data_IF_405306476442
#
_entry.id   IF_405306476442
#
_cell.length_a   1.000
_cell.length_b   1.000
_cell.length_c   1.000
_cell.angle_alpha   90.00
_cell.angle_beta   90.00
_cell.angle_gamma   90.00
#
_symmetry.space_group_name_H-M   'P 1'
#
loop_
_entity.id
_entity.type
_entity.pdbx_description
1 polymer ?
#
# COMPACT_ATOMS: atom_id res chain seq x y z
N UNK A 1 -52.30 -2.29 -55.87
CA UNK A 1 -51.51 -2.06 -57.26
C UNK A 1 -49.64 -2.47 -57.07
N UNK A 2 -49.18 -3.08 -58.21
CA UNK A 2 -47.85 -3.30 -58.46
C UNK A 2 -46.99 -3.11 -57.53
N UNK A 3 -46.75 -4.98 -57.33
CA UNK A 3 -45.32 -5.56 -58.24
C UNK A 3 -44.33 -4.99 -58.53
N UNK A 4 -43.07 -5.47 -58.16
CA UNK A 4 -41.79 -5.44 -59.34
C UNK A 4 -40.94 -6.56 -58.51
N UNK A 5 -40.65 -7.50 -59.03
CA UNK A 5 -39.60 -8.58 -58.73
C UNK A 5 -38.81 -8.06 -59.82
N UNK A 6 -36.83 -8.89 -59.47
CA UNK A 6 -36.19 -9.05 -60.32
C UNK A 6 -35.03 -8.78 -59.41
N UNK A 7 -33.97 -9.70 -59.75
CA UNK A 7 -33.72 -11.08 -60.52
C UNK A 7 -32.04 -11.87 -59.34
N UNK A 8 -31.68 -13.04 -60.00
CA UNK A 8 -30.68 -13.51 -59.86
C UNK A 8 -29.99 -14.02 -60.44
N UNK A 9 -28.69 -14.11 -60.15
CA UNK A 9 -27.55 -14.59 -61.26
C UNK A 9 -26.57 -14.74 -60.13
N UNK A 10 -26.16 -16.41 -59.95
CA UNK A 10 -26.00 -17.61 -60.70
C UNK A 10 -24.42 -17.34 -61.31
N UNK A 11 -23.72 -18.00 -61.05
CA UNK A 11 -22.56 -18.88 -61.85
C UNK A 11 -21.08 -17.99 -61.64
N UNK A 12 -20.03 -18.90 -61.64
CA UNK A 12 -19.58 -20.10 -61.84
C UNK A 12 -18.37 -20.69 -61.35
N UNK A 13 -18.13 -21.47 -61.20
CA UNK A 13 -16.47 -22.17 -60.55
C UNK A 13 -15.25 -22.06 -61.75
N UNK A 14 -14.57 -21.86 -62.26
CA UNK A 14 -13.27 -22.82 -62.45
C UNK A 14 -11.97 -22.37 -61.95
N UNK A 15 -11.28 -23.75 -61.81
CA UNK A 15 -9.83 -23.87 -62.25
C UNK A 15 -8.58 -23.50 -61.53
N UNK A 16 -8.36 -24.21 -60.60
CA UNK A 16 -6.86 -23.99 -60.50
C UNK A 16 -5.58 -24.99 -62.09
N UNK A 17 -4.92 -23.89 -61.89
CA UNK A 17 -3.87 -24.52 -62.77
C UNK A 17 -2.42 -24.27 -61.94
N UNK A 18 -1.62 -25.59 -61.88
CA UNK A 18 0.17 -25.18 -61.87
C UNK A 18 0.52 -25.44 -62.93
N UNK A 19 1.57 -24.37 -63.59
CA UNK A 19 2.51 -24.60 -64.34
C UNK A 19 3.89 -23.73 -63.64
N UNK A 20 5.09 -25.02 -63.57
CA UNK A 20 5.95 -25.03 -63.30
C UNK A 20 6.83 -24.17 -64.31
N UNK A 21 7.37 -23.43 -64.34
CA UNK A 21 8.88 -22.50 -64.90
C UNK A 21 9.61 -22.45 -64.40
N UNK A 22 10.98 -23.84 -64.87
CA UNK A 22 12.09 -23.85 -64.14
C UNK A 22 12.80 -22.55 -64.91
N UNK A 23 13.41 -22.01 -64.41
CA UNK A 23 14.76 -21.04 -64.87
C UNK A 23 16.30 -21.37 -63.85
N UNK A 24 16.58 -22.08 -64.46
CA UNK A 24 18.34 -22.22 -64.05
C UNK A 24 19.13 -20.90 -63.79
N UNK A 25 19.44 -20.71 -63.10
CA UNK A 25 20.90 -20.09 -63.17
C UNK A 25 21.72 -20.56 -62.09
N UNK A 26 22.79 -20.87 -62.84
CA UNK A 26 23.96 -21.96 -62.23
C UNK A 26 25.00 -20.61 -61.45
N UNK A 27 26.15 -20.79 -60.40
CA UNK A 27 27.26 -20.26 -60.23
C UNK A 27 26.81 -18.57 -59.27
N UNK A 28 27.03 -18.63 -58.03
CA UNK A 28 28.24 -18.47 -57.61
C UNK A 28 28.20 -19.00 -56.12
N UNK A 29 29.11 -19.85 -55.39
CA UNK A 29 29.53 -20.39 -54.01
C UNK A 29 30.42 -19.15 -53.62
N UNK A 30 29.58 -18.55 -52.92
CA UNK A 30 30.46 -17.53 -52.11
C UNK A 30 30.38 -18.26 -50.31
N UNK A 31 31.38 -18.66 -49.70
CA UNK A 31 31.52 -18.92 -48.61
C UNK A 31 30.95 -17.53 -47.42
N UNK A 32 30.31 -17.79 -46.98
CA UNK A 32 29.81 -17.16 -45.25
C UNK A 32 29.74 -18.14 -44.26
N UNK A 33 30.34 -18.93 -43.70
CA UNK A 33 30.62 -19.27 -42.42
C UNK A 33 30.98 -18.45 -41.01
N UNK A 34 29.41 -18.69 -40.29
CA UNK A 34 29.46 -18.08 -39.24
C UNK A 34 29.45 -16.67 -38.59
N UNK A 35 28.18 -16.91 -38.00
CA UNK A 35 27.61 -16.79 -36.81
C UNK A 35 26.90 -16.68 -36.08
N UNK A 36 26.08 -17.97 -35.53
CA UNK A 36 25.41 -17.59 -34.72
C UNK A 36 25.32 -17.05 -33.97
N UNK A 37 25.23 -15.45 -33.28
CA UNK A 37 25.53 -15.12 -32.32
C UNK A 37 23.92 -15.30 -30.77
N UNK A 38 24.72 -15.96 -30.14
CA UNK A 38 23.90 -17.07 -29.07
C UNK A 38 23.88 -15.13 -28.18
N UNK A 39 22.49 -14.85 -28.26
CA UNK A 39 21.76 -13.68 -27.42
C UNK A 39 21.35 -14.08 -25.83
N UNK A 40 22.58 -14.09 -24.96
CA UNK A 40 22.20 -14.46 -23.47
C UNK A 40 21.84 -12.97 -23.01
N UNK A 41 20.35 -13.25 -23.01
CA UNK A 41 19.36 -12.45 -21.83
C UNK A 41 19.83 -12.57 -20.73
N UNK A 42 20.73 -11.62 -20.50
CA UNK A 42 21.01 -11.40 -18.92
C UNK A 42 20.11 -10.91 -18.34
N UNK A 43 19.18 -11.62 -17.53
CA UNK A 43 17.87 -11.03 -16.41
C UNK A 43 18.92 -11.00 -15.54
N UNK A 44 19.11 -9.46 -15.58
CA UNK A 44 19.56 -8.85 -13.88
C UNK A 44 18.63 -9.22 -12.78
N UNK A 45 18.89 -10.14 -11.43
CA UNK A 45 18.08 -9.82 -11.16
C UNK A 45 18.14 -8.76 -10.05
N UNK A 46 17.63 -7.64 -10.04
CA UNK A 46 16.99 -6.16 -9.52
C UNK A 46 16.69 -6.69 -7.41
N UNK A 47 17.66 -6.30 -6.90
CA UNK A 47 17.78 -6.71 -5.57
C UNK A 47 17.23 -5.45 -5.57
N UNK A 48 15.88 -5.78 -4.48
CA UNK A 48 14.62 -4.66 -3.75
C UNK A 48 15.74 -4.08 -3.48
N UNK A 49 15.27 -2.49 -3.89
CA UNK A 49 15.87 -1.36 -3.08
C UNK A 49 15.71 -1.35 -1.55
N UNK A 50 16.34 -1.15 -1.17
CA UNK A 50 16.69 -1.05 0.82
C UNK A 50 16.16 0.23 0.81
N UNK A 51 15.54 -0.29 2.47
CA UNK A 51 14.72 0.70 2.85
C UNK A 51 16.00 2.19 3.03
N UNK A 52 15.29 3.40 3.21
CA UNK A 52 16.12 4.62 3.14
C UNK A 52 16.64 4.32 4.64
N UNK A 53 17.87 4.95 4.80
CA UNK A 53 18.51 4.78 6.50
C UNK A 53 17.65 5.65 7.15
N UNK A 54 17.26 5.66 8.78
CA UNK A 54 16.73 6.45 9.22
C UNK A 54 17.63 8.07 9.56
N UNK A 55 19.00 7.73 9.32
CA UNK A 55 19.21 8.88 9.18
C UNK A 55 19.09 10.26 7.91
N UNK A 56 18.81 9.40 6.71
CA UNK A 56 18.89 10.28 5.54
C UNK A 56 17.74 10.89 5.57
N UNK A 57 16.66 10.22 6.28
CA UNK A 57 14.87 11.23 6.47
C UNK A 57 15.46 12.67 6.66
N UNK A 58 14.39 13.56 6.46
CA UNK A 58 14.19 14.52 7.50
C UNK A 58 14.38 14.65 8.43
N UNK A 59 14.88 15.87 8.97
CA UNK A 59 14.89 15.17 10.72
C UNK A 59 13.10 15.26 11.32
N UNK A 60 12.34 16.11 11.22
CA UNK A 60 11.00 15.73 11.77
C UNK A 60 10.28 14.50 11.13
N UNK A 61 10.98 13.24 9.93
CA UNK A 61 10.54 12.30 10.11
C UNK A 61 11.09 10.92 10.39
N UNK A 62 12.51 11.45 11.08
CA UNK A 62 13.31 10.53 11.62
C UNK A 62 12.34 10.09 13.25
N UNK A 63 12.53 8.19 12.96
CA UNK A 63 12.67 7.66 14.12
C UNK A 63 13.05 8.22 15.51
N UNK A 64 13.04 7.85 16.47
CA UNK A 64 12.93 8.71 18.34
C UNK A 64 14.78 7.76 18.02
N UNK A 65 15.53 8.46 19.02
CA UNK A 65 16.24 7.89 19.30
C UNK A 65 16.10 6.47 20.15
N UNK A 66 16.76 5.07 19.58
CA UNK A 66 16.79 3.78 20.31
C UNK A 66 15.66 2.86 19.73
N UNK A 67 14.86 3.80 18.91
CA UNK A 67 13.64 2.82 18.23
C UNK A 67 14.56 1.77 17.58
N UNK A 68 13.57 0.80 17.48
CA UNK A 68 14.16 -0.75 17.03
C UNK A 68 12.97 -0.70 15.75
N UNK A 69 14.17 -0.67 14.55
CA UNK A 69 13.27 -1.15 12.89
C UNK A 69 12.99 -2.83 13.18
N UNK A 70 11.84 -2.98 12.98
CA UNK A 70 11.06 -4.65 13.25
C UNK A 70 10.71 -5.18 12.17
N UNK A 71 9.92 -3.80 10.70
CA UNK A 71 9.82 -4.23 9.84
C UNK A 71 9.79 -3.40 8.49
N UNK A 72 9.72 -3.69 7.54
CA UNK A 72 9.19 -2.86 6.61
C UNK A 72 8.65 -3.11 5.17
N UNK A 73 7.12 -2.97 5.05
CA UNK A 73 6.60 -3.10 4.65
C UNK A 73 5.94 -2.15 3.04
N UNK A 74 5.66 -3.22 1.90
CA UNK A 74 5.53 -2.33 0.53
C UNK A 74 3.96 -2.48 0.93
N UNK A 75 3.64 -1.12 0.15
CA UNK A 75 2.22 -1.06 -0.17
C UNK A 75 1.38 -0.70 -1.68
N UNK A 76 0.51 -0.83 -2.22
CA UNK A 76 0.09 -0.24 -3.21
C UNK A 76 -1.59 -0.56 -2.91
N UNK A 77 -2.55 0.22 -3.47
CA UNK A 77 -3.33 0.67 -2.88
C UNK A 77 -4.11 2.35 -3.52
N UNK A 78 -4.49 3.01 -2.71
CA UNK A 78 -5.32 4.20 -2.68
C UNK A 78 -5.10 4.99 -1.68
N UNK A 79 -5.22 5.94 -1.89
CA UNK A 79 -5.74 7.54 -1.01
C UNK A 79 -7.30 7.72 -1.50
N UNK A 80 -7.85 7.51 -0.33
CA UNK A 80 -9.47 7.89 -0.39
C UNK A 80 -9.56 9.71 0.24
N UNK A 81 -9.99 9.74 -0.20
CA UNK A 81 -10.72 11.21 -0.67
C UNK A 81 -12.44 11.56 -0.27
N UNK A 82 -12.83 12.19 0.17
CA UNK A 82 -14.35 12.47 -0.07
C UNK A 82 -14.47 14.22 -0.10
N UNK A 83 -15.32 14.27 -1.06
CA UNK A 83 -15.87 15.37 -1.04
C UNK A 83 -16.77 16.29 0.18
N UNK A 84 -15.78 17.36 0.69
CA UNK A 84 -16.47 18.08 1.95
C UNK A 84 -16.94 19.53 1.31
N UNK A 85 -18.35 19.54 2.25
CA UNK A 85 -18.49 21.28 1.96
C UNK A 85 -17.46 21.84 3.48
N UNK A 86 -17.11 22.97 2.76
CA UNK A 86 -16.61 24.38 3.47
C UNK A 86 -17.29 25.44 3.35
N UNK A 87 -18.24 26.00 3.71
CA UNK A 87 -19.31 27.03 3.25
C UNK A 87 -19.83 26.82 2.09
N UNK A 88 -19.74 27.90 1.03
CA UNK A 88 -19.60 27.93 0.02
C UNK A 88 -18.98 26.50 -0.79
N UNK A 89 -17.85 26.27 -1.00
CA UNK A 89 -17.15 25.87 -1.35
C UNK A 89 -16.95 24.15 -1.21
N UNK A 90 -16.77 23.15 -2.42
CA UNK A 90 -16.68 21.97 -2.52
C UNK A 90 -14.96 21.38 -2.18
N UNK A 91 -14.67 20.89 -1.91
CA UNK A 91 -13.37 20.02 -1.55
C UNK A 91 -12.71 19.08 -1.24
N UNK A 92 -11.67 18.06 -1.96
CA UNK A 92 -11.55 16.69 -1.79
C UNK A 92 -10.60 16.50 -0.35
N UNK A 93 -11.54 16.48 0.54
CA UNK A 93 -10.50 16.22 1.82
C UNK A 93 -9.97 14.66 2.43
N UNK A 94 -9.04 14.87 2.61
CA UNK A 94 -8.20 13.51 2.81
C UNK A 94 -8.54 12.75 3.86
N UNK A 95 -9.23 11.13 4.00
CA UNK A 95 -9.56 10.25 4.71
C UNK A 95 -8.86 9.26 5.37
N UNK A 96 -7.62 8.75 4.28
CA UNK A 96 -6.51 7.61 4.53
C UNK A 96 -6.25 7.23 3.54
N UNK A 97 -5.21 6.13 3.76
CA UNK A 97 -4.66 5.62 2.85
C UNK A 97 -6.15 4.14 3.18
N UNK A 98 -5.56 3.54 2.00
CA UNK A 98 -6.53 2.16 1.86
C UNK A 98 -5.39 1.49 0.98
N UNK A 99 -5.06 0.10 1.15
CA UNK A 99 -3.71 0.04 0.94
C UNK A 99 -3.23 -1.82 1.77
N UNK A 100 -3.08 -2.64 0.70
CA UNK A 100 -2.42 -4.27 1.08
C UNK A 100 -1.18 -3.80 1.53
N UNK A 101 -0.57 -4.77 2.21
CA UNK A 101 0.93 -4.57 2.85
C UNK A 101 1.37 -5.90 2.43
N UNK A 102 2.39 -5.40 2.49
CA UNK A 102 3.71 -6.81 1.27
C UNK A 102 4.73 -6.82 2.25
N UNK A 103 5.05 -7.57 2.93
CA UNK A 103 6.64 -8.32 3.44
C UNK A 103 7.52 -8.26 2.08
N UNK A 104 8.96 -8.39 2.75
CA UNK A 104 10.02 -8.29 1.72
C UNK A 104 10.13 -9.59 0.71
N UNK A 105 9.42 -10.59 0.82
CA UNK A 105 8.56 -12.12 0.02
C UNK A 105 7.69 -11.69 -0.59
N UNK A 106 7.29 -10.38 -1.00
CA UNK A 106 5.64 -10.05 -1.75
C UNK A 106 4.65 -10.85 -0.92
N UNK A 107 4.78 -10.94 0.21
CA UNK A 107 3.78 -12.11 0.58
C UNK A 107 2.93 -11.10 0.93
N UNK A 108 1.43 -10.85 0.92
CA UNK A 108 0.19 -10.32 1.47
C UNK A 108 0.51 -10.56 3.05
N UNK A 109 0.22 -9.50 4.13
CA UNK A 109 0.63 -9.26 5.74
C UNK A 109 -0.29 -8.84 6.37
N UNK A 110 -1.43 -7.99 5.57
CA UNK A 110 -2.30 -7.19 6.92
C UNK A 110 -2.85 -6.14 5.49
N UNK A 111 -3.12 -5.02 5.83
CA UNK A 111 -3.73 -3.40 5.08
C UNK A 111 -3.40 -2.26 6.29
N UNK A 112 -3.31 -1.26 5.73
CA UNK A 112 -3.19 -0.37 5.84
C UNK A 112 -4.55 0.63 5.49
N UNK A 113 -5.19 0.94 6.71
CA UNK A 113 -6.80 1.68 6.20
C UNK A 113 -6.85 2.88 6.79
N UNK A 114 -7.78 3.74 6.25
CA UNK A 114 -8.40 4.97 6.72
C UNK A 114 -8.83 5.29 8.60
N UNK A 115 -8.53 6.02 8.71
CA UNK A 115 -8.38 6.18 9.56
C UNK A 115 -6.75 6.04 10.85
N UNK A 116 -5.49 5.73 10.32
CA UNK A 116 -4.61 5.73 10.24
C UNK A 116 -4.15 4.21 11.13
N UNK A 117 -5.24 2.79 10.61
CA UNK A 117 -5.71 2.07 10.83
C UNK A 117 -4.55 0.78 10.13
N UNK A 118 -3.36 -0.10 10.99
CA UNK A 118 -2.88 -1.10 10.57
C UNK A 118 -3.21 -2.40 10.99
N UNK A 119 -3.54 -3.00 10.24
CA UNK A 119 -4.43 -4.60 10.54
C UNK A 119 -3.30 -5.57 10.15
N UNK A 120 -2.88 -6.48 10.86
CA UNK A 120 -2.30 -7.82 10.31
C UNK A 120 -3.28 -9.12 10.20
N UNK A 121 -2.98 -9.77 9.39
CA UNK A 121 -3.70 -11.39 9.00
C UNK A 121 -3.37 -12.39 10.32
N UNK A 122 -2.55 -11.82 11.16
CA UNK A 122 -2.30 -12.70 12.32
C UNK A 122 -3.07 -12.16 14.01
N UNK A 123 -3.96 -11.31 12.87
CA UNK A 123 -5.14 -10.44 13.91
C UNK A 123 -4.04 -9.04 15.10
N UNK A 124 -3.19 -9.22 14.54
CA UNK A 124 -2.60 -7.63 15.37
C UNK A 124 -2.72 -6.19 14.53
N UNK A 125 -2.55 -5.23 15.59
CA UNK A 125 -3.36 -4.14 14.84
C UNK A 125 -2.68 -3.09 15.60
N UNK A 126 -2.52 -2.00 14.78
CA UNK A 126 -2.12 -0.56 15.14
C UNK A 126 -3.29 0.49 14.92
N UNK A 127 -3.50 1.36 15.68
CA UNK A 127 -3.76 2.59 15.42
C UNK A 127 -2.72 4.23 15.55
N UNK A 128 -2.51 4.94 14.83
CA UNK A 128 -1.91 5.23 14.74
C UNK A 128 -2.25 7.31 13.97
N UNK A 129 -1.76 8.42 14.77
CA UNK A 129 -2.03 9.69 13.97
C UNK A 129 -0.48 10.08 13.36
N UNK A 130 -1.14 11.17 12.84
CA UNK A 130 0.09 12.05 11.83
C UNK A 130 0.65 12.88 13.00
N UNK A 131 2.44 12.78 12.97
CA UNK A 131 3.32 13.59 14.41
C UNK A 131 3.82 14.63 13.44
N UNK A 132 4.78 14.15 11.89
CA UNK A 132 4.82 15.10 11.23
C UNK A 132 4.86 14.54 9.75
N UNK A 133 4.94 15.62 8.77
CA UNK A 133 5.06 15.20 7.61
C UNK A 133 6.28 16.06 6.59
N UNK A 134 6.68 15.51 5.58
CA UNK A 134 7.33 16.18 4.61
C UNK A 134 7.05 15.52 2.79
N UNK A 135 6.64 17.39 2.24
CA UNK A 135 6.29 16.84 0.98
C UNK A 135 7.86 16.78 -0.01
N UNK A 136 7.77 15.52 -0.87
CA UNK A 136 9.02 15.77 -1.47
C UNK A 136 9.06 15.66 -3.27
N UNK A 137 7.46 16.49 -3.22
CA UNK A 137 7.29 16.92 -4.83
C UNK A 137 5.38 17.46 -4.57
N UNK A 138 5.16 17.84 -5.55
CA UNK A 138 3.41 18.32 -5.38
C UNK A 138 3.08 16.87 -6.04
N UNK A 139 3.25 15.98 -6.78
CA UNK A 139 2.79 14.31 -7.25
C UNK A 139 2.21 13.70 -6.49
N UNK A 140 3.57 13.67 -5.13
CA UNK A 140 3.52 12.42 -4.47
C UNK A 140 2.76 12.97 -3.24
N UNK A 141 2.28 12.06 -2.40
CA UNK A 141 1.54 11.81 -0.73
C UNK A 141 2.48 12.25 -0.10
N UNK A 142 2.17 13.32 0.79
CA UNK A 142 3.71 13.59 1.40
C UNK A 142 4.11 12.30 2.33
N UNK A 143 5.71 11.97 2.45
CA UNK A 143 6.24 11.39 3.40
C UNK A 143 5.72 11.54 4.87
N UNK A 144 5.06 10.77 5.99
CA UNK A 144 4.84 10.77 7.11
C UNK A 144 5.14 10.11 8.29
N UNK A 145 5.69 10.59 9.47
CA UNK A 145 6.00 9.81 10.82
C UNK A 145 4.87 9.51 11.22
N UNK A 146 4.18 8.39 11.85
CA UNK A 146 3.03 8.57 11.97
C UNK A 146 3.30 7.33 13.37
N UNK A 147 2.75 8.09 14.75
CA UNK A 147 3.17 7.36 15.81
C UNK A 147 1.76 6.55 16.49
N UNK A 148 1.81 5.60 17.21
CA UNK A 148 0.71 4.48 17.65
C UNK A 148 0.34 4.92 18.88
N UNK A 149 -1.39 5.52 18.79
CA UNK A 149 -2.10 5.74 19.76
C UNK A 149 -2.29 4.23 20.60
N UNK A 150 -2.82 2.97 19.26
CA UNK A 150 -3.10 2.24 20.09
C UNK A 150 -2.55 1.09 19.42
N UNK A 151 -1.97 -0.58 19.84
CA UNK A 151 -1.91 -1.44 19.31
C UNK A 151 -2.09 -2.61 20.16
N UNK A 152 -2.31 -3.72 19.71
CA UNK A 152 -2.79 -4.95 20.62
C UNK A 152 -2.37 -6.00 19.25
N UNK A 153 -2.29 -7.43 20.07
CA UNK A 153 -1.89 -8.53 19.12
C UNK A 153 -3.39 -9.55 19.93
N UNK A 154 -3.57 -10.68 19.48
CA UNK A 154 -4.33 -11.99 19.81
C UNK A 154 -3.50 -12.61 21.27
N UNK A 155 -2.70 -12.41 21.67
CA UNK A 155 -2.11 -12.34 22.81
C UNK A 155 -0.93 -11.04 23.24
N UNK A 156 -1.20 -10.63 24.10
CA UNK A 156 -0.64 -9.25 24.52
C UNK A 156 0.74 -9.37 24.22
N UNK A 157 1.26 -8.33 23.27
CA UNK A 157 2.51 -7.74 23.27
C UNK A 157 3.22 -8.85 21.67
N UNK A 158 2.49 -9.83 21.20
CA UNK A 158 2.77 -10.70 20.21
C UNK A 158 1.88 -10.38 18.69
N UNK A 159 2.59 -10.55 18.06
CA UNK A 159 1.84 -10.16 16.45
C UNK A 159 2.74 -8.99 16.02
N UNK A 160 2.79 -9.03 14.96
CA UNK A 160 3.37 -8.07 13.85
C UNK A 160 3.29 -6.92 14.23
N UNK A 161 1.82 -5.95 14.96
CA UNK A 161 1.82 -4.46 14.91
C UNK A 161 1.34 -4.46 16.16
N UNK A 162 1.78 -5.42 17.59
CA UNK A 162 1.04 -5.78 18.97
C UNK A 162 2.04 -4.68 19.17
N UNK A 163 3.52 -4.39 19.09
CA UNK A 163 4.59 -3.64 19.57
C UNK A 163 4.74 -2.35 18.77
N UNK A 164 4.09 -1.92 18.13
CA UNK A 164 4.50 -1.34 16.97
C UNK A 164 4.13 0.29 18.08
N UNK A 165 4.98 0.99 17.54
CA UNK A 165 5.24 2.68 18.46
C UNK A 165 5.09 3.95 17.34
N UNK A 166 5.70 3.34 16.05
CA UNK A 166 6.39 4.55 15.49
C UNK A 166 6.08 3.40 13.83
N UNK A 167 5.35 4.16 12.79
CA UNK A 167 5.61 3.63 11.31
C UNK A 167 6.11 5.29 10.38
N UNK A 168 6.72 4.85 9.95
CA UNK A 168 7.38 5.72 9.11
C UNK A 168 6.93 5.64 7.79
N UNK A 169 6.35 7.04 6.92
CA UNK A 169 5.80 6.46 5.33
C UNK A 169 6.54 6.99 4.63
N UNK A 170 7.35 6.50 4.05
CA UNK A 170 8.14 6.56 3.02
C UNK A 170 8.33 6.45 1.23
N UNK A 171 8.99 7.14 0.21
CA UNK A 171 8.78 6.65 -0.84
C UNK A 171 7.12 6.61 -1.14
N UNK A 172 6.73 7.30 -1.48
CA UNK A 172 5.33 7.47 -1.44
C UNK A 172 5.17 7.92 -3.46
N UNK A 173 4.25 6.98 -4.12
CA UNK A 173 4.22 7.47 -5.30
C UNK A 173 2.26 7.85 -5.17
N UNK A 174 2.20 8.98 -6.30
CA UNK A 174 1.18 9.37 -6.21
C UNK A 174 -0.10 9.79 -4.83
N UNK A 175 -1.21 9.19 -4.86
CA UNK A 175 -2.18 9.25 -3.88
C UNK A 175 -2.52 11.00 -3.74
N UNK A 176 -2.22 11.40 -4.51
CA UNK A 176 -2.85 13.38 -4.65
C UNK A 176 -3.89 13.44 -5.43
N UNK A 177 -4.93 14.09 -4.75
CA UNK A 177 -6.20 14.44 -5.56
C UNK A 177 -5.27 15.25 -6.48
N UNK A 178 -6.77 14.61 -8.03
CA UNK A 178 -6.52 16.06 -8.56
C UNK A 178 -6.66 17.20 -8.54
N UNK A 179 -5.83 18.32 -9.40
CA UNK A 179 -6.28 19.78 -9.33
C UNK A 179 -7.84 20.37 -9.73
N UNK A 180 -8.59 20.45 -8.81
CA UNK A 180 -10.00 20.71 -9.05
C UNK A 180 -10.79 20.71 -7.80
N UNK A 181 -12.06 21.66 -7.61
CA UNK A 181 -12.96 21.20 -6.49
C UNK A 181 -13.74 19.73 -7.29
N UNK A 182 -14.39 19.73 -6.14
CA UNK A 182 -15.27 18.46 -6.06
C UNK A 182 -16.86 18.67 -6.18
N UNK A 183 -17.62 18.20 -7.49
CA UNK A 183 -19.05 18.58 -7.82
C UNK A 183 -20.08 17.97 -6.84
N UNK A 184 -20.14 17.49 -6.26
CA UNK A 184 -20.95 16.30 -5.60
C UNK A 184 -20.06 16.09 -3.94
N UNK A 185 -21.19 16.87 -2.69
CA UNK A 185 -20.74 16.67 -1.83
C UNK A 185 -20.94 15.01 -1.36
N UNK A 186 -19.99 14.44 -0.43
CA UNK A 186 -20.15 12.81 0.05
C UNK A 186 -19.86 12.21 -0.72
N UNK A 187 -18.84 12.54 -2.54
CA UNK A 187 -18.73 11.93 -3.50
C UNK A 187 -17.12 11.08 -3.32
N UNK A 188 -16.82 9.90 -3.45
CA UNK A 188 -15.40 9.35 -2.92
C UNK A 188 -14.37 9.47 -4.36
N UNK A 189 -13.79 9.87 -3.50
CA UNK A 189 -12.16 9.90 -4.78
C UNK A 189 -11.13 8.93 -4.16
N UNK A 190 -10.86 7.74 -5.67
CA UNK A 190 -9.45 6.69 -5.13
C UNK A 190 -8.37 7.10 -5.65
N UNK A 191 -7.76 7.80 -5.50
CA UNK A 191 -6.05 8.23 -6.16
C UNK A 191 -5.30 7.33 -5.92
N UNK A 192 -4.48 6.33 -6.66
CA UNK A 192 -3.94 5.28 -7.37
C UNK A 192 -2.35 5.98 -6.27
N UNK A 193 -1.94 4.73 -5.30
CA UNK A 193 -0.65 5.22 -4.43
C UNK A 193 0.25 3.88 -4.01
N UNK A 194 1.25 3.78 -3.61
CA UNK A 194 2.31 3.01 -3.57
C UNK A 194 3.24 3.74 -2.14
N UNK A 195 3.52 3.14 -1.67
CA UNK A 195 5.00 3.45 -0.51
C UNK A 195 5.35 2.34 0.08
N UNK A 196 6.49 2.89 1.32
CA UNK A 196 7.18 1.56 2.29
C UNK A 196 6.61 2.53 3.76
N UNK A 197 6.76 1.30 4.44
CA UNK A 197 6.19 1.35 5.81
C UNK A 197 7.49 1.29 6.53
N UNK A 198 7.98 1.52 7.29
CA UNK A 198 9.21 1.60 8.28
C UNK A 198 8.44 1.38 9.67
N UNK A 199 8.04 0.18 10.10
CA UNK A 199 7.60 -0.49 11.26
C UNK A 199 8.73 -0.51 12.57
N UNK A 200 8.77 0.43 13.27
CA UNK A 200 9.27 0.83 14.77
C UNK A 200 8.65 0.43 16.17
N UNK A 201 9.52 -0.29 17.00
CA UNK A 201 9.26 -0.58 18.21
C UNK A 201 9.56 -0.08 19.27
N UNK A 202 9.25 0.01 20.38
CA UNK A 202 10.62 0.47 21.63
C UNK A 202 11.49 -0.40 21.39
N UNK A 203 12.41 -0.35 22.23
CA UNK A 203 13.52 -1.11 22.81
C UNK A 203 13.03 -1.73 23.94
N UNK A 204 13.49 -2.93 24.44
CA UNK A 204 13.06 -3.64 25.27
C UNK A 204 12.47 -3.06 26.50
N UNK A 205 13.89 -2.61 27.26
CA UNK A 205 13.37 -1.84 28.49
C UNK A 205 12.55 -0.86 28.26
N UNK A 206 11.95 -0.46 26.89
CA UNK A 206 11.08 0.65 27.46
C UNK A 206 9.39 -0.04 27.30
N UNK A 207 9.58 -1.08 26.81
CA UNK A 207 8.60 -1.44 27.05
C UNK A 207 8.03 -2.62 28.13
N UNK A 208 8.70 -2.89 28.49
CA UNK A 208 9.10 -3.54 30.81
C UNK A 208 8.43 -2.69 31.42
N UNK A 209 9.32 -1.27 31.35
CA UNK A 209 8.37 -0.37 32.45
C UNK A 209 7.12 0.15 31.98
N UNK A 210 6.35 0.22 31.03
CA UNK A 210 5.09 0.31 30.47
C UNK A 210 4.14 -0.43 31.13
N UNK A 211 3.97 -1.83 30.46
CA UNK A 211 3.91 -2.78 31.37
C UNK A 211 3.61 -2.81 32.83
N UNK A 212 4.58 -2.59 33.20
CA UNK A 212 4.71 -2.26 34.48
C UNK A 212 3.82 -1.29 35.38
N UNK A 213 3.74 -0.12 34.70
CA UNK A 213 2.81 1.12 34.69
C UNK A 213 1.37 0.77 34.70
N UNK A 214 1.13 -0.27 33.49
CA UNK A 214 -0.17 -0.81 33.54
C UNK A 214 -0.88 -1.10 34.27
N UNK A 215 0.17 -2.51 34.91
CA UNK A 215 0.35 -3.47 36.00
C UNK A 215 -0.30 -2.51 37.43
N UNK A 216 0.47 -1.77 37.89
CA UNK A 216 0.24 -1.32 38.97
C UNK A 216 -0.86 0.10 38.93
N UNK A 217 -1.73 -0.01 37.61
CA UNK A 217 -2.59 1.29 37.54
C UNK A 217 -4.01 -0.03 37.80
N UNK A 218 -3.95 -0.93 37.26
CA UNK A 218 -5.10 -2.05 37.53
C UNK A 218 -4.88 -2.32 38.36
N UNK A 219 -3.46 -2.71 39.48
CA UNK A 219 -3.81 -3.12 41.00
C UNK A 219 -4.53 -2.16 41.59
N UNK A 220 -4.11 -0.51 41.62
CA UNK A 220 -5.05 0.37 42.27
C UNK A 220 -6.20 0.14 42.29
N UNK A 221 -7.01 0.06 40.82
CA UNK A 221 -8.24 0.09 40.44
C UNK A 221 -9.28 -1.17 40.92
N UNK A 222 -8.45 -2.43 41.40
CA UNK A 222 -8.77 -3.69 41.39
C UNK A 222 -9.04 -3.20 43.50
N UNK A 223 -8.17 -2.88 44.25
CA UNK A 223 -8.30 -2.77 45.12
C UNK A 223 -9.68 -1.35 46.09
N UNK A 224 -10.01 -0.33 45.28
CA UNK A 224 -10.80 0.58 45.57
C UNK A 224 -11.98 -0.08 45.57
N UNK A 225 -12.33 -0.75 45.04
CA UNK A 225 -13.84 -1.31 44.85
C UNK A 225 -14.40 -2.40 45.67
N UNK A 226 -13.06 -2.77 47.19
CA UNK A 226 -13.73 -3.65 47.60
C UNK A 226 -13.88 -3.01 49.73
N UNK A 227 -14.34 -1.43 49.49
CA UNK A 227 -14.57 -0.75 50.59
C UNK A 227 -16.12 0.22 50.97
N UNK A 228 -17.06 -0.69 50.18
CA UNK A 228 -18.79 0.39 50.41
C UNK A 228 -19.54 -0.80 51.03
N UNK A 229 -19.62 -0.62 52.29
CA UNK A 229 -20.28 -1.50 52.90
C UNK A 229 -21.51 -0.70 53.68
N UNK A 230 -22.41 -0.36 53.23
CA UNK A 230 -23.82 0.89 54.17
C UNK A 230 -24.52 -0.19 54.82
N UNK A 231 -24.99 0.37 55.87
CA UNK A 231 -25.77 -0.10 57.19
C UNK A 231 -27.00 0.40 57.19
N UNK A 232 -27.86 -0.44 56.89
CA UNK A 232 -29.10 -0.34 57.07
C UNK A 232 -29.65 0.77 58.19
N UNK A 233 -30.99 1.29 57.93
CA UNK A 233 -31.58 1.90 58.87
C UNK A 233 -32.03 1.12 59.69
N UNK A 234 -32.22 1.09 61.04
CA UNK A 234 -33.26 0.42 61.96
C UNK A 234 -34.33 1.02 62.06
N UNK A 235 -35.60 0.42 62.23
CA UNK A 235 -37.04 0.91 62.79
C UNK A 235 -37.21 1.43 63.80
#
# INVERSE_FOLDING_TARGET
>A
MQRKHHDIATGAASRFNPRASKADRRTSISAHVAAIALLIVATGCAAPPSPPVNADLPEGLRAYPGAILDDVLSARGQVVYECDRSGADLSWAYRGVESPLFDSAGKRIGTAAPGGYFMADDGSYAVTRVDAKASMGPQDLSWARLVSRFNAGALEGTGRFARTQLIQRVNTKGGVAPDGVCANEGAMLYAPYRATYLIYRAPASANAARSNSRADTSAVQSASVSGKTLPLPAR
#
